data_IF_945230373189
#
_entry.id   IF_945230373189
#
_cell.length_a   1.000
_cell.length_b   1.000
_cell.length_c   1.000
_cell.angle_alpha   90.00
_cell.angle_beta   90.00
_cell.angle_gamma   90.00
#
_symmetry.space_group_name_H-M   'P 1'
#
loop_
_entity.id
_entity.type
_entity.pdbx_description
1 polymer ?
#
# COMPACT_ATOMS: atom_id res chain seq x y z
N UNK A 1 -23.43 4.73 11.16
CA UNK A 1 -23.51 3.87 9.59
C UNK A 1 -23.10 4.30 8.59
N UNK A 2 -23.22 5.59 8.27
CA UNK A 2 -22.70 6.11 7.15
C UNK A 2 -21.32 6.22 7.34
N UNK A 3 -20.63 6.34 8.84
CA UNK A 3 -19.30 6.56 9.12
C UNK A 3 -18.53 5.68 8.78
N UNK A 4 -18.69 4.12 8.54
CA UNK A 4 -17.64 3.20 8.71
C UNK A 4 -17.75 3.23 6.77
N UNK A 5 -18.45 2.64 6.22
CA UNK A 5 -18.90 3.44 4.88
C UNK A 5 -17.86 4.25 4.12
N UNK A 6 -17.80 5.72 4.41
CA UNK A 6 -17.45 6.96 4.22
C UNK A 6 -15.73 6.32 4.40
N UNK A 7 -15.30 6.03 6.06
CA UNK A 7 -14.35 5.90 5.94
C UNK A 7 -13.29 4.27 5.38
N UNK A 8 -14.30 3.42 4.97
CA UNK A 8 -13.59 2.32 4.16
C UNK A 8 -13.25 2.50 2.54
N UNK A 9 -14.36 3.63 2.25
CA UNK A 9 -14.31 4.32 0.83
C UNK A 9 -12.92 5.68 0.78
N UNK A 10 -13.16 6.41 2.02
CA UNK A 10 -12.01 7.36 1.94
C UNK A 10 -10.60 6.80 1.59
N UNK A 11 -10.40 5.35 2.99
CA UNK A 11 -9.18 4.76 2.93
C UNK A 11 -8.70 3.92 1.87
N UNK A 12 -10.12 3.37 0.88
CA UNK A 12 -9.56 2.43 -0.20
C UNK A 12 -9.01 3.91 -1.43
N UNK A 13 -9.89 4.87 -1.60
CA UNK A 13 -9.08 5.95 -2.16
C UNK A 13 -7.64 6.35 -1.98
N UNK A 14 -7.06 6.62 -0.99
CA UNK A 14 -6.32 7.23 -0.43
C UNK A 14 -4.89 6.02 -0.80
N UNK A 15 -5.81 4.59 -0.40
CA UNK A 15 -4.67 3.50 -1.11
C UNK A 15 -4.38 3.44 -2.55
N UNK A 16 -5.43 3.71 -3.19
CA UNK A 16 -5.23 3.96 -4.99
C UNK A 16 -4.28 5.33 -5.05
N UNK A 17 -4.39 6.27 -4.18
CA UNK A 17 -3.53 7.62 -4.62
C UNK A 17 -2.37 7.26 -4.84
N UNK A 18 -1.66 6.61 -3.04
CA UNK A 18 -0.33 6.08 -2.89
C UNK A 18 0.54 5.49 -4.11
N UNK A 19 -0.55 4.37 -4.78
CA UNK A 19 -0.05 3.26 -5.75
C UNK A 19 0.08 3.67 -6.38
N UNK A 20 -0.79 4.90 -6.67
CA UNK A 20 -0.37 6.18 -8.63
C UNK A 20 0.91 6.45 -7.95
N UNK A 21 0.91 7.38 -6.96
CA UNK A 21 2.11 7.97 -6.37
C UNK A 21 3.83 7.52 -6.89
N UNK A 22 3.50 5.91 -6.30
CA UNK A 22 4.36 5.30 -5.88
C UNK A 22 4.96 4.88 -7.38
N UNK A 23 3.49 4.73 -8.53
CA UNK A 23 4.33 4.29 -9.93
C UNK A 23 4.71 5.36 -10.47
N UNK A 24 4.10 6.79 -10.48
CA UNK A 24 4.66 8.06 -11.15
C UNK A 24 5.81 8.36 -10.73
N UNK A 25 6.20 8.23 -9.67
CA UNK A 25 7.92 8.32 -8.69
C UNK A 25 8.71 7.45 -9.53
N UNK A 26 8.40 6.19 -10.06
CA UNK A 26 9.17 5.50 -10.64
C UNK A 26 9.03 5.67 -12.01
N UNK A 27 8.24 6.33 -12.77
CA UNK A 27 8.60 7.06 -14.55
C UNK A 27 9.41 8.07 -14.40
N UNK A 28 9.01 8.70 -13.41
CA UNK A 28 9.65 10.32 -13.86
C UNK A 28 11.03 10.24 -13.08
N UNK A 29 11.37 9.93 -12.29
CA UNK A 29 12.84 9.15 -11.56
C UNK A 29 13.27 8.63 -11.96
N UNK A 30 12.91 7.69 -13.11
CA UNK A 30 14.07 6.14 -13.44
C UNK A 30 14.50 5.34 -12.63
N UNK A 31 13.86 5.68 -11.40
CA UNK A 31 14.51 4.83 -10.22
C UNK A 31 13.79 3.65 -10.05
N UNK A 32 14.32 2.63 -10.29
CA UNK A 32 13.73 1.00 -10.07
C UNK A 32 13.40 0.77 -8.58
N UNK A 33 12.38 0.22 -8.05
CA UNK A 33 11.98 0.41 -6.62
C UNK A 33 13.10 -0.93 -6.21
N UNK A 34 13.53 -0.66 -4.83
CA UNK A 34 14.10 -1.60 -3.79
C UNK A 34 12.95 -2.86 -3.72
N UNK A 35 13.57 -4.09 -3.40
CA UNK A 35 12.93 -5.13 -3.14
C UNK A 35 12.07 -4.71 -1.63
N UNK A 36 12.50 -4.12 -0.39
CA UNK A 36 11.85 -3.88 0.35
C UNK A 36 10.83 -2.87 -0.01
N UNK A 37 10.91 -2.10 -0.63
CA UNK A 37 10.12 -1.05 -0.85
C UNK A 37 8.71 -1.86 -1.57
N UNK A 38 9.07 -2.75 -2.73
CA UNK A 38 7.85 -3.94 -3.42
C UNK A 38 7.59 -4.48 -2.04
N UNK A 39 7.65 -4.91 -1.28
CA UNK A 39 6.64 -5.68 0.33
C UNK A 39 6.06 -4.33 0.58
N UNK A 40 7.26 -3.24 1.12
CA UNK A 40 5.95 -2.18 1.59
C UNK A 40 4.48 -2.39 0.56
N UNK A 41 5.22 -2.46 -1.33
CA UNK A 41 3.40 -1.98 -1.69
C UNK A 41 2.76 -3.08 -1.41
N UNK A 42 3.44 -4.29 -1.70
CA UNK A 42 2.12 -5.55 -1.08
C UNK A 42 1.54 -4.91 0.35
N UNK A 43 1.65 -4.78 1.19
CA UNK A 43 1.28 -4.61 2.36
C UNK A 43 0.47 -3.55 2.32
N UNK A 44 0.37 -2.25 1.75
CA UNK A 44 -0.36 -1.59 1.08
C UNK A 44 -1.59 -1.99 0.32
N UNK A 45 -1.34 -3.29 -0.68
CA UNK A 45 -1.93 -3.64 -1.33
C UNK A 45 -3.04 -4.75 -0.50
N UNK A 46 -2.85 -5.14 0.41
CA UNK A 46 -3.04 -5.78 1.67
C UNK A 46 -4.37 -5.31 2.00
N UNK A 47 -3.68 -4.09 2.83
CA UNK A 47 -3.98 -3.62 3.37
C UNK A 47 -5.79 -2.67 2.50
N UNK A 48 -5.58 -2.01 0.95
CA UNK A 48 -6.75 -1.99 -0.15
C UNK A 48 -7.35 -2.73 0.06
N UNK A 49 -6.91 -4.45 -0.59
CA UNK A 49 -8.18 -5.83 -0.27
C UNK A 49 -8.66 -5.91 1.04
N UNK A 50 -8.30 -5.21 2.05
CA UNK A 50 -9.29 -5.45 3.17
C UNK A 50 -10.43 -4.79 3.03
N UNK A 51 -9.94 -3.14 2.65
CA UNK A 51 -11.24 -2.35 2.22
C UNK A 51 -12.27 -2.38 1.69
N UNK A 52 -11.85 -3.67 0.31
CA UNK A 52 -12.41 -4.00 -0.90
C UNK A 52 -13.03 -4.83 0.00
N UNK A 53 -12.63 -5.94 0.55
CA UNK A 53 -13.64 -6.73 1.48
C UNK A 53 -14.78 -6.38 2.37
N UNK A 54 -14.54 -5.22 3.07
CA UNK A 54 -15.59 -4.41 3.93
C UNK A 54 -16.59 -3.92 2.31
N UNK A 55 -16.20 -3.45 1.66
CA UNK A 55 -16.96 -2.57 0.79
C UNK A 55 -18.12 -3.60 -0.51
N UNK A 56 -17.43 -5.23 -0.27
CA UNK A 56 -18.25 -5.94 -1.34
C UNK A 56 -19.01 -7.04 -0.52
N UNK A 57 -18.53 -7.65 1.09
CA UNK A 57 -18.91 -8.32 1.56
C UNK A 57 -19.44 -8.39 3.23
N UNK A 58 -19.45 -6.92 3.38
CA UNK A 58 -19.99 -6.26 4.34
C UNK A 58 -19.18 -6.08 5.26
N UNK A 59 -18.87 -5.11 6.31
CA UNK A 59 -18.28 -4.08 7.26
C UNK A 59 -17.80 -5.62 8.43
N UNK A 60 -16.75 -6.19 8.38
CA UNK A 60 -16.78 -7.29 9.50
C UNK A 60 -15.21 -6.90 10.38
N UNK A 61 -15.26 -7.32 11.66
CA UNK A 61 -14.17 -7.19 12.61
C UNK A 61 -13.13 -7.89 12.78
N UNK A 62 -13.66 -9.01 11.34
CA UNK A 62 -12.61 -10.16 11.02
C UNK A 62 -11.51 -9.45 9.85
N UNK A 63 -12.40 -8.40 9.37
CA UNK A 63 -11.39 -7.96 8.01
C UNK A 63 -10.80 -6.71 8.54
N UNK A 64 -11.07 -5.72 9.62
CA UNK A 64 -9.98 -5.08 9.91
C UNK A 64 -8.78 -5.89 10.83
N UNK A 65 -9.13 -7.06 11.84
CA UNK A 65 -8.30 -7.49 11.89
C UNK A 65 -6.83 -8.19 11.19
N UNK A 66 -7.50 -8.27 10.07
CA UNK A 66 -6.67 -8.54 8.51
C UNK A 66 -5.78 -7.64 8.11
N UNK A 67 -6.71 -6.02 8.30
CA UNK A 67 -5.91 -5.09 7.72
C UNK A 67 -4.94 -4.44 8.79
N UNK A 68 -5.09 -4.67 10.36
CA UNK A 68 -4.15 -4.57 11.14
C UNK A 68 -3.17 -4.94 11.27
N UNK A 69 -2.65 -6.73 10.88
CA UNK A 69 -2.15 -7.09 10.07
C UNK A 69 -1.15 -6.61 9.51
N UNK A 70 -1.59 -6.25 8.60
CA UNK A 70 -0.99 -6.18 7.31
C UNK A 70 -0.30 -4.96 7.35
N UNK A 71 -1.50 -4.04 8.15
CA UNK A 71 -0.35 -2.34 8.65
C UNK A 71 0.52 -2.91 9.53
N UNK A 72 0.79 -3.56 10.61
CA UNK A 72 1.81 -4.04 11.71
C UNK A 72 2.93 -4.02 10.90
N UNK A 73 2.85 -5.31 9.79
CA UNK A 73 3.72 -5.70 9.08
C UNK A 73 4.25 -4.61 8.48
N UNK A 74 3.34 -4.11 7.43
CA UNK A 74 3.85 -2.94 6.60
C UNK A 74 4.74 -2.12 7.52
N UNK A 75 4.63 -1.52 8.60
CA UNK A 75 5.01 -0.79 9.51
C UNK A 75 6.27 -1.38 9.73
N UNK A 76 6.63 -2.54 10.35
CA UNK A 76 7.96 -3.25 10.79
C UNK A 76 8.98 -3.38 9.58
N UNK A 77 8.27 -3.36 8.39
CA UNK A 77 9.04 -3.53 6.86
C UNK A 77 9.55 -2.47 6.46
N UNK A 78 9.18 -1.12 7.13
CA UNK A 78 9.48 0.19 6.79
C UNK A 78 10.57 0.73 7.43
N UNK A 79 10.40 0.44 8.65
CA UNK A 79 10.92 1.21 9.96
C UNK A 79 12.30 0.10 9.77
N UNK A 80 12.43 -1.18 9.57
CA UNK A 80 13.37 -2.02 9.65
C UNK A 80 14.45 -1.29 8.33
N UNK A 81 13.68 -0.52 7.05
CA UNK A 81 14.33 0.40 6.05
C UNK A 81 15.24 1.52 6.80
N UNK A 82 14.12 2.42 7.38
CA UNK A 82 14.87 3.45 8.49
C UNK A 82 16.13 2.67 8.89
N UNK A 83 16.15 1.84 9.70
CA UNK A 83 17.09 1.18 10.01
C UNK A 83 18.69 0.68 9.77
N UNK A 84 18.37 0.26 8.01
CA UNK A 84 19.63 0.29 7.51
C UNK A 84 20.59 1.61 7.22
N UNK A 85 19.39 2.83 6.83
CA UNK A 85 19.76 3.86 6.67
C UNK A 85 19.80 5.31 7.57
N UNK A 86 20.50 4.27 8.78
CA UNK A 86 20.53 5.04 9.85
C UNK A 86 22.00 5.83 10.01
N UNK A 87 22.43 5.23 9.06
CA UNK A 87 24.23 5.07 9.37
C UNK A 87 24.95 6.32 8.59
N UNK A 88 25.47 7.06 9.69
CA UNK A 88 26.13 8.64 9.52
C UNK A 88 26.69 8.50 8.03
N UNK A 89 26.44 9.57 7.24
CA UNK A 89 26.84 9.73 5.65
C UNK A 89 26.23 8.73 4.52
N UNK A 90 24.80 8.05 5.02
CA UNK A 90 24.18 7.22 3.88
C UNK A 90 22.60 8.40 3.44
N UNK A 91 22.98 8.49 1.85
CA UNK A 91 22.26 9.46 1.53
C UNK A 91 20.83 8.51 1.54
N UNK A 92 20.41 7.80 2.02
CA UNK A 92 19.33 6.80 1.45
C UNK A 92 19.15 6.85 0.00
N UNK A 93 17.92 6.10 0.31
CA UNK A 93 17.34 5.56 -0.91
C UNK A 93 16.19 6.07 -1.21
N UNK A 94 16.31 6.49 -2.42
CA UNK A 94 15.16 7.02 -3.21
C UNK A 94 15.09 8.36 -3.35
N UNK A 95 14.62 9.53 -4.14
CA UNK A 95 13.80 10.85 -3.67
C UNK A 95 13.55 11.00 -2.32
N UNK A 96 13.66 12.52 -2.12
CA UNK A 96 13.12 12.58 -0.88
C UNK A 96 11.94 13.64 -1.09
N UNK A 97 10.90 13.33 -0.49
CA UNK A 97 9.52 13.83 -0.65
C UNK A 97 9.13 14.65 0.30
N UNK A 98 9.35 15.84 0.31
CA UNK A 98 9.28 17.26 1.41
C UNK A 98 10.26 16.68 2.63
N UNK A 99 11.38 16.78 2.22
CA UNK A 99 12.66 16.16 2.98
C UNK A 99 12.58 15.05 3.76
N UNK A 100 11.53 13.87 3.51
CA UNK A 100 11.67 12.80 3.65
C UNK A 100 11.52 11.79 2.63
N UNK A 101 12.30 10.89 2.97
CA UNK A 101 12.03 9.43 1.82
C UNK A 101 11.18 8.84 2.34
N UNK A 102 10.52 8.23 1.03
CA UNK A 102 9.80 7.26 0.22
C UNK A 102 9.00 5.80 1.88
N UNK A 103 9.90 5.55 2.11
CA UNK A 103 9.86 4.41 3.24
C UNK A 103 9.45 4.81 4.65
N UNK A 104 9.86 6.42 4.95
CA UNK A 104 9.77 7.27 6.04
C UNK A 104 8.12 7.58 5.82
N UNK A 105 7.42 8.28 4.55
CA UNK A 105 6.15 8.17 4.73
C UNK A 105 5.39 7.17 4.69
N UNK A 106 5.75 6.21 4.58
CA UNK A 106 5.16 4.40 4.25
C UNK A 106 4.93 4.23 5.33
N UNK A 107 5.99 4.01 6.62
CA UNK A 107 5.76 4.07 7.85
C UNK A 107 4.93 5.38 8.74
N UNK A 108 4.87 6.64 8.25
CA UNK A 108 3.78 7.22 8.89
C UNK A 108 2.75 6.77 8.28
N UNK A 109 2.14 6.53 7.37
CA UNK A 109 1.16 6.07 6.35
C UNK A 109 0.56 5.25 7.39
N UNK A 110 1.25 4.16 7.81
CA UNK A 110 1.11 2.46 8.08
C UNK A 110 0.43 2.71 9.53
N UNK A 111 1.22 3.39 10.09
CA UNK A 111 0.88 3.88 11.59
C UNK A 111 -0.25 4.88 11.56
N UNK A 112 -0.59 5.73 11.19
CA UNK A 112 -2.00 6.37 10.74
C UNK A 112 -3.18 5.42 10.28
N UNK A 113 -2.89 4.17 9.62
CA UNK A 113 -3.86 3.25 9.14
C UNK A 113 -3.78 2.41 10.57
N UNK A 114 -3.05 2.11 11.57
CA UNK A 114 -3.50 1.69 12.55
C UNK A 114 -4.08 2.14 13.73
N UNK A 115 -3.87 3.34 13.96
CA UNK A 115 -4.69 4.21 14.72
C UNK A 115 -5.94 4.67 14.12
N UNK A 116 -6.32 4.86 12.85
CA UNK A 116 -7.43 4.97 12.41
C UNK A 116 -8.62 3.32 12.58
N UNK A 117 -7.86 1.64 12.61
CA UNK A 117 -8.53 0.56 12.53
C UNK A 117 -8.71 0.82 14.13
N UNK A 118 -8.02 0.81 15.01
CA UNK A 118 -8.57 1.13 16.30
C UNK A 118 -9.06 1.64 17.02
N UNK A 119 -9.48 2.82 16.52
CA UNK A 119 -10.40 3.93 16.61
C UNK A 119 -11.69 3.32 15.82
N UNK A 120 -11.56 2.81 14.92
CA UNK A 120 -12.96 1.87 14.13
C UNK A 120 -13.29 0.78 14.89
N UNK A 121 -12.32 0.21 15.64
CA UNK A 121 -13.05 -1.12 16.18
C UNK A 121 -13.73 -0.24 17.64
N UNK A 122 -12.93 0.76 18.60
CA UNK A 122 -13.62 1.20 19.56
C UNK A 122 -14.74 1.65 19.09
N UNK A 123 -15.07 2.38 17.94
CA UNK A 123 -16.64 2.78 17.79
C UNK A 123 -17.51 1.48 17.19
N UNK A 124 -17.28 0.07 17.78
CA UNK A 124 -18.49 -1.02 17.43
C UNK A 124 -19.60 -1.50 16.85
N UNK A 125 -19.97 0.24 17.00
CA UNK A 125 -21.68 0.49 16.18
C UNK A 125 -21.99 0.65 15.00
N UNK A 126 -20.86 -0.15 13.92
CA UNK A 126 -20.62 -0.23 12.90
C UNK A 126 -20.89 -1.39 12.44
N UNK A 127 -20.71 -2.59 12.41
CA UNK A 127 -20.37 -3.83 12.44
C UNK A 127 -21.60 -4.50 11.50
N UNK A 128 -21.66 -4.76 10.09
CA UNK A 128 -22.49 -4.82 9.26
C UNK A 128 -22.50 -5.74 8.22
N UNK A 129 -22.68 -7.15 8.63
CA UNK A 129 -22.12 -7.92 7.44
C UNK A 129 -22.96 -8.40 6.51
N UNK A 130 -24.12 -7.50 6.66
CA UNK A 130 -25.33 -7.34 5.21
C UNK A 130 -25.22 -6.01 4.37
N UNK A 131 -24.38 -5.93 4.68
CA UNK A 131 -24.33 -4.29 4.01
C UNK A 131 -23.34 -4.85 2.81
N UNK A 132 -24.61 -4.71 1.40
CA UNK A 132 -23.60 -4.71 0.26
C UNK A 132 -23.91 -3.40 -0.91
N UNK A 133 -22.46 -3.06 -1.11
CA UNK A 133 -22.43 -1.68 -1.88
C UNK A 133 -22.88 -1.95 -3.21
N UNK A 134 -24.10 -0.67 -3.22
CA UNK A 134 -24.73 -0.21 -4.28
C UNK A 134 -24.45 0.82 -4.95
N UNK A 135 -23.22 1.67 -4.64
CA UNK A 135 -23.05 3.01 -4.95
C UNK A 135 -22.27 2.53 -6.48
N UNK A 136 -22.32 3.14 -7.88
CA UNK A 136 -21.37 2.94 -8.99
C UNK A 136 -20.18 3.07 -8.67
N UNK A 137 -20.10 4.73 -7.72
CA UNK A 137 -18.57 5.12 -7.52
C UNK A 137 -17.61 4.21 -6.94
N UNK A 138 -18.02 3.18 -5.84
CA UNK A 138 -17.25 2.33 -5.31
C UNK A 138 -16.96 1.60 -6.02
N UNK A 139 -17.95 0.88 -7.10
CA UNK A 139 -17.57 0.11 -7.89
C UNK A 139 -16.51 0.28 -8.75
N UNK A 140 -16.51 1.64 -9.16
CA UNK A 140 -15.44 2.25 -10.24
C UNK A 140 -14.01 2.12 -9.34
N UNK A 141 -14.10 2.50 -7.83
CA UNK A 141 -12.42 2.60 -7.29
C UNK A 141 -12.47 1.26 -7.33
N UNK A 142 -13.05 -0.24 -7.33
CA UNK A 142 -12.65 -0.97 -6.81
C UNK A 142 -12.34 -2.02 -7.77
N UNK A 143 -12.64 -1.69 -9.38
CA UNK A 143 -11.54 -1.72 -10.11
C UNK A 143 -10.13 -0.96 -10.55
N UNK A 144 -10.33 -0.01 -10.59
CA UNK A 144 -9.07 1.03 -10.68
C UNK A 144 -8.68 -0.20 -9.79
N UNK A 145 -8.57 0.23 -8.29
CA UNK A 145 -7.88 -0.44 -7.51
C UNK A 145 -7.13 -1.88 -8.39
N UNK A 146 -7.92 -2.72 -8.66
CA UNK A 146 -7.59 -3.80 -9.42
C UNK A 146 -6.93 -4.18 -10.41
N UNK A 147 -6.96 -2.96 -11.43
CA UNK A 147 -5.97 -2.10 -12.34
C UNK A 147 -4.37 -1.99 -12.04
N UNK A 148 -4.50 -0.93 -10.33
CA UNK A 148 -3.52 -1.04 -9.98
C UNK A 148 -2.45 -1.75 -9.07
N UNK A 149 -3.34 -2.91 -8.54
CA UNK A 149 -2.47 -4.36 -8.21
C UNK A 149 -1.90 -5.20 -9.50
N UNK A 150 -2.51 -4.94 -10.79
CA UNK A 150 -2.34 -5.37 -11.52
C UNK A 150 -1.11 -4.73 -12.36
N UNK A 151 -0.86 -4.07 -13.06
CA UNK A 151 -0.01 -3.03 -13.17
C UNK A 151 1.10 -3.35 -12.05
N UNK A 152 1.07 -2.70 -10.68
CA UNK A 152 2.00 -3.07 -9.80
C UNK A 152 2.51 -4.47 -9.80
N UNK A 153 2.23 -5.60 -10.03
CA UNK A 153 2.42 -6.48 -10.02
C UNK A 153 3.24 -7.18 -11.48
N UNK A 154 2.41 -6.48 -12.74
CA UNK A 154 3.28 -6.59 -13.99
C UNK A 154 4.79 -5.86 -13.72
N UNK A 155 4.78 -4.75 -13.05
CA UNK A 155 6.04 -4.18 -13.33
C UNK A 155 7.01 -4.80 -12.24
N UNK A 156 7.12 -5.15 -11.12
CA UNK A 156 7.69 -5.86 -10.47
C UNK A 156 8.00 -7.29 -10.73
N UNK A 157 7.14 -8.01 -11.92
CA UNK A 157 7.80 -8.91 -12.67
C UNK A 157 8.59 -8.65 -13.44
N UNK A 158 8.15 -7.50 -14.39
CA UNK A 158 9.46 -6.94 -15.53
C UNK A 158 10.16 -6.73 -14.80
N UNK A 159 10.40 -6.17 -13.44
CA UNK A 159 11.87 -5.78 -13.03
C UNK A 159 12.55 -6.94 -12.40
N UNK A 160 11.87 -7.91 -11.77
CA UNK A 160 12.19 -9.00 -10.90
C UNK A 160 12.71 -10.32 -11.70
N UNK A 161 12.00 -10.51 -12.70
CA UNK A 161 11.85 -12.22 -13.37
C UNK A 161 11.16 -12.52 -12.48
N UNK A 162 11.58 -14.02 -12.57
CA UNK A 162 11.26 -15.75 -12.04
C UNK A 162 11.87 -15.40 -11.15
N UNK A 163 13.21 -14.65 -10.83
CA UNK A 163 14.63 -14.66 -9.80
C UNK A 163 14.00 -13.68 -8.29
N UNK A 164 14.70 -13.70 -7.72
CA UNK A 164 15.14 -12.72 -6.29
C UNK A 164 15.68 -11.47 -6.99
N UNK A 165 14.86 -10.50 -6.71
CA UNK A 165 14.92 -8.89 -7.29
C UNK A 165 16.50 -8.57 -6.33
N UNK A 166 17.63 -7.86 -7.56
CA UNK A 166 18.84 -7.83 -6.93
C UNK A 166 18.59 -6.22 -6.00
N UNK A 167 18.85 -5.95 -4.87
CA UNK A 167 19.10 -5.08 -3.93
C UNK A 167 19.46 -3.59 -4.30
N UNK A 168 19.70 -3.10 -5.55
CA UNK A 168 19.80 -2.08 -6.17
C UNK A 168 19.74 -1.90 -7.90
N UNK A 169 17.74 -2.20 -8.18
CA UNK A 169 18.04 -2.04 -9.61
C UNK A 169 18.26 -1.07 -10.54
N UNK A 170 19.13 -0.83 -11.08
CA UNK A 170 19.21 0.04 -12.49
C UNK A 170 18.55 0.00 -14.22
N UNK A 171 17.83 -1.47 -13.91
CA UNK A 171 17.42 -1.66 -15.02
C UNK A 171 15.91 -3.02 -15.26
N UNK A 172 15.42 -2.59 -15.72
CA UNK A 172 14.56 -3.90 -15.92
C UNK A 172 14.76 -5.34 -16.46
N UNK A 173 14.68 -6.25 -15.41
CA UNK A 173 15.50 -7.68 -16.33
C UNK A 173 15.03 -7.92 -17.40
N UNK A 174 13.38 -7.82 -17.61
CA UNK A 174 13.04 -8.45 -19.13
C UNK A 174 12.83 -7.67 -20.05
N UNK A 175 13.37 -6.25 -20.05
CA UNK A 175 13.47 -4.98 -21.09
C UNK A 175 15.55 -5.22 -21.25
N UNK A 176 15.75 -5.87 -20.83
CA UNK A 176 17.37 -5.66 -21.17
C UNK A 176 17.87 -6.66 -21.84
N UNK A 177 17.59 -6.72 -22.89
CA UNK A 177 18.04 -7.18 -24.47
C UNK A 177 18.94 -6.67 -24.34
N UNK A 178 19.81 -7.79 -24.44
CA UNK A 178 21.68 -7.78 -24.11
C UNK A 178 22.16 -6.79 -25.70
#
# INVERSE_FOLDING_TARGET
>A
MQWHLFGNTSGLLIICCLLILAFLDQFIFYELPCPICILQRICFVAVGLCFVMNLILGIRASHYGLMLLASLLGLSISVRQMYIHLTPGDPGYGGLIFGLHLYTWSAIIFLIIILLIAGALILDKGFMPDYKVRSKSAKVMIWVFFILILANGISTFLECGPHECPDNPSKYYLLNNN
#
